data_IF_637230249111
#
_entry.id   IF_637230249111
#
_cell.length_a   1.000
_cell.length_b   1.000
_cell.length_c   1.000
_cell.angle_alpha   90.00
_cell.angle_beta   90.00
_cell.angle_gamma   90.00
#
_symmetry.space_group_name_H-M   'P 1'
#
loop_
_entity.id
_entity.type
_entity.pdbx_description
1 polymer ?
#
# COMPACT_ATOMS: atom_id res chain seq x y z
N UNK A 1 26.33 28.87 -15.02
CA UNK A 1 25.53 27.61 -14.09
C UNK A 1 24.81 26.45 -14.61
N UNK A 2 24.63 25.20 -14.48
CA UNK A 2 24.17 24.10 -15.05
C UNK A 2 22.72 24.35 -14.70
N UNK A 3 21.49 24.27 -16.02
CA UNK A 3 20.08 24.66 -15.45
C UNK A 3 19.81 23.10 -15.62
N UNK A 4 19.18 22.40 -14.28
CA UNK A 4 18.64 21.07 -13.65
C UNK A 4 16.83 21.25 -14.47
N UNK A 5 16.35 20.01 -14.71
CA UNK A 5 14.71 19.96 -15.09
C UNK A 5 14.13 19.92 -13.44
N UNK A 6 15.01 19.16 -12.56
CA UNK A 6 14.53 18.91 -11.02
C UNK A 6 15.49 19.25 -10.10
N UNK A 7 14.65 19.57 -9.13
CA UNK A 7 15.91 19.99 -7.66
C UNK A 7 15.64 18.65 -6.98
N UNK A 8 15.11 17.53 -7.23
CA UNK A 8 15.33 16.52 -6.70
C UNK A 8 14.26 15.47 -7.49
N UNK A 9 15.27 14.30 -8.20
CA UNK A 9 14.77 13.16 -8.51
C UNK A 9 14.96 11.93 -8.01
N UNK A 10 13.77 11.17 -7.68
CA UNK A 10 13.95 10.69 -6.74
C UNK A 10 14.19 8.25 -7.62
N UNK A 11 14.61 7.74 -6.97
CA UNK A 11 14.21 6.40 -7.80
C UNK A 11 13.60 5.41 -6.84
N UNK A 12 13.05 5.09 -7.30
CA UNK A 12 11.95 4.21 -6.94
C UNK A 12 10.75 5.06 -5.72
N UNK A 13 9.27 4.74 -5.77
CA UNK A 13 8.39 4.98 -5.46
C UNK A 13 7.81 3.94 -4.21
N UNK A 14 8.63 3.46 -3.73
CA UNK A 14 8.39 2.38 -2.34
C UNK A 14 8.07 3.98 -1.26
N UNK A 15 8.16 2.89 -0.03
CA UNK A 15 7.91 3.61 1.35
C UNK A 15 9.10 5.19 1.56
N UNK A 16 10.11 4.89 1.42
CA UNK A 16 11.36 6.00 1.07
C UNK A 16 10.92 7.12 0.42
N UNK A 17 10.68 6.58 -0.80
CA UNK A 17 11.14 7.31 -2.12
C UNK A 17 9.54 8.59 -1.93
N UNK A 18 8.07 7.89 -2.19
CA UNK A 18 7.69 8.63 -1.91
C UNK A 18 7.34 9.35 -0.81
N UNK A 19 8.29 8.95 0.29
CA UNK A 19 8.36 10.03 1.38
C UNK A 19 9.38 11.07 1.02
N UNK A 20 10.09 10.54 0.91
CA UNK A 20 11.20 11.91 0.28
C UNK A 20 10.88 12.85 -0.67
N UNK A 21 9.98 11.74 -1.88
CA UNK A 21 9.42 13.00 -3.12
C UNK A 21 8.53 13.72 -2.40
N UNK A 22 6.99 13.61 -1.86
CA UNK A 22 6.06 14.11 -1.10
C UNK A 22 6.79 15.26 -0.36
N UNK A 23 7.64 14.96 0.86
CA UNK A 23 7.81 15.59 1.95
C UNK A 23 9.01 17.20 1.03
N UNK A 24 9.47 16.64 0.21
CA UNK A 24 10.57 17.39 -0.79
C UNK A 24 9.86 18.52 -1.38
N UNK A 25 8.34 17.70 -2.39
CA UNK A 25 7.63 18.76 -2.94
C UNK A 25 6.77 20.01 -1.91
N UNK A 26 6.64 19.43 -0.93
CA UNK A 26 5.89 20.20 0.32
C UNK A 26 6.68 21.58 0.84
N UNK A 27 7.75 21.58 0.49
CA UNK A 27 9.20 22.64 0.66
C UNK A 27 9.36 23.58 -0.35
N UNK A 28 8.37 23.31 -1.16
CA UNK A 28 8.71 23.87 -2.55
C UNK A 28 9.75 23.29 -4.12
N UNK A 29 10.33 22.07 -3.83
CA UNK A 29 11.12 21.72 -4.57
C UNK A 29 10.10 21.49 -5.85
N UNK A 30 11.11 21.52 -7.06
CA UNK A 30 10.55 20.88 -8.30
C UNK A 30 11.04 18.96 -8.12
N UNK A 31 9.93 18.07 -7.86
CA UNK A 31 10.25 16.74 -8.00
C UNK A 31 9.82 16.05 -8.52
N UNK A 32 10.94 14.83 -9.00
CA UNK A 32 10.06 13.96 -9.86
C UNK A 32 10.61 12.30 -9.65
N UNK A 33 9.59 11.34 -9.51
CA UNK A 33 9.81 10.09 -9.27
C UNK A 33 9.81 9.11 -10.17
N UNK A 34 10.55 8.55 -10.43
CA UNK A 34 10.51 7.26 -11.20
C UNK A 34 10.63 6.03 -10.56
N UNK A 35 9.46 5.38 -11.13
CA UNK A 35 8.90 3.36 -10.30
C UNK A 35 9.02 2.82 -11.69
N UNK A 36 9.66 1.66 -11.59
CA UNK A 36 9.75 0.58 -12.68
C UNK A 36 8.71 -0.55 -12.50
N UNK A 37 7.64 -0.45 -11.72
CA UNK A 37 6.40 -1.02 -11.25
C UNK A 37 5.27 -0.77 -10.91
N UNK A 38 5.10 -0.71 -9.65
CA UNK A 38 3.85 0.47 -8.79
C UNK A 38 4.41 1.07 -7.80
N UNK A 39 3.77 2.44 -7.79
CA UNK A 39 4.01 3.10 -6.36
C UNK A 39 3.08 2.70 -5.41
N UNK A 40 4.11 2.56 -4.04
CA UNK A 40 3.55 1.68 -3.12
C UNK A 40 4.95 1.19 -2.71
N UNK A 41 5.76 0.44 -3.94
CA UNK A 41 6.68 -0.50 -3.41
C UNK A 41 6.39 -2.10 -2.96
N UNK A 42 7.43 -2.37 -2.37
CA UNK A 42 7.36 -3.68 -1.20
C UNK A 42 6.31 -3.64 -0.34
N UNK A 43 6.48 -2.60 0.31
CA UNK A 43 5.21 -2.50 1.72
C UNK A 43 3.96 -2.66 1.13
N UNK A 44 3.70 -1.87 0.35
CA UNK A 44 2.13 -1.72 -0.26
C UNK A 44 1.62 -2.87 -1.08
N UNK A 45 2.34 -3.20 -2.06
CA UNK A 45 2.36 -4.19 -3.33
C UNK A 45 2.25 -5.58 -2.66
N UNK A 46 3.36 -6.24 -2.14
CA UNK A 46 3.72 -7.63 -1.59
C UNK A 46 4.31 -7.46 -0.66
N UNK A 47 4.10 -6.73 0.26
CA UNK A 47 4.81 -7.14 1.65
C UNK A 47 3.61 -6.54 3.23
N UNK A 48 4.23 -5.73 3.83
CA UNK A 48 3.70 -5.18 4.89
C UNK A 48 2.32 -4.90 4.79
N UNK A 49 1.23 -4.48 4.09
CA UNK A 49 -0.48 -4.55 3.91
C UNK A 49 -0.64 -6.02 3.19
N UNK A 50 -0.33 -6.80 2.70
CA UNK A 50 -0.92 -8.04 1.97
C UNK A 50 -1.30 -8.95 3.26
N UNK A 51 0.09 -8.71 3.54
CA UNK A 51 0.44 -9.41 5.07
C UNK A 51 -0.15 -9.38 6.09
N UNK A 52 -0.25 -8.53 6.55
CA UNK A 52 -1.64 -7.95 7.47
C UNK A 52 -2.75 -8.63 7.36
N UNK A 53 -2.87 -7.88 6.39
CA UNK A 53 -4.58 -8.73 5.72
C UNK A 53 -4.73 -9.95 5.68
N UNK A 54 -3.49 -10.83 5.19
CA UNK A 54 -3.85 -11.94 5.19
C UNK A 54 -3.83 -12.75 7.08
N UNK A 55 -2.93 -11.97 7.80
CA UNK A 55 -3.18 -12.68 8.95
C UNK A 55 -4.23 -11.85 9.86
N UNK A 56 -4.82 -10.70 9.57
CA UNK A 56 -6.41 -10.39 10.19
C UNK A 56 -7.44 -11.86 9.69
N UNK A 57 -7.51 -11.92 8.08
CA UNK A 57 -8.06 -13.39 7.77
C UNK A 57 -7.80 -14.34 8.76
N UNK A 58 -7.23 -14.57 8.92
CA UNK A 58 -6.07 -16.15 9.52
C UNK A 58 -6.80 -16.34 11.23
N UNK A 59 -6.75 -15.07 11.51
CA UNK A 59 -7.43 -14.83 13.18
C UNK A 59 -9.03 -15.28 13.35
N UNK A 60 -9.46 -15.37 12.26
CA UNK A 60 -11.33 -15.65 12.62
C UNK A 60 -11.27 -16.74 12.87
N UNK A 61 -10.21 -17.79 12.31
CA UNK A 61 -10.67 -19.05 12.56
C UNK A 61 -10.55 -19.45 14.22
N UNK A 62 -9.19 -18.79 14.62
CA UNK A 62 -9.21 -19.37 16.36
C UNK A 62 -10.33 -18.28 16.85
N UNK A 63 -11.22 -17.35 16.89
CA UNK A 63 -11.70 -16.34 17.42
C UNK A 63 -12.70 -17.28 17.28
N UNK A 64 -13.11 -17.82 16.21
CA UNK A 64 -14.65 -18.83 16.27
C UNK A 64 -14.33 -20.16 17.15
N UNK A 65 -13.41 -20.33 17.66
CA UNK A 65 -13.24 -21.65 18.46
C UNK A 65 -13.34 -21.13 19.37
N UNK A 66 -12.55 -19.70 20.05
CA UNK A 66 -12.60 -19.30 21.35
C UNK A 66 -14.09 -18.89 21.47
N UNK A 67 -14.94 -18.21 20.44
CA UNK A 67 -16.31 -17.86 21.09
C UNK A 67 -17.10 -18.80 21.48
N UNK A 68 -17.36 -20.39 21.60
CA UNK A 68 -17.84 -21.22 21.83
C UNK A 68 -17.43 -21.00 23.38
N UNK A 69 -16.62 -20.84 24.21
CA UNK A 69 -15.95 -20.45 25.23
C UNK A 69 -16.64 -19.66 26.00
N UNK A 70 -17.32 -18.39 25.49
CA UNK A 70 -18.08 -17.23 25.34
C UNK A 70 -19.97 -17.18 25.02
N UNK A 71 -20.12 -18.14 25.05
CA UNK A 71 -21.76 -18.40 24.36
C UNK A 71 -22.08 -18.50 23.64
N UNK A 72 -21.07 -18.20 22.13
CA UNK A 72 -21.65 -18.21 20.89
C UNK A 72 -21.45 -19.62 20.04
N UNK A 73 -22.39 -19.81 19.52
CA UNK A 73 -22.93 -21.08 18.77
C UNK A 73 -22.72 -20.89 17.23
N UNK A 74 -22.56 -21.19 16.14
CA UNK A 74 -22.71 -21.16 14.60
C UNK A 74 -22.81 -22.57 14.17
N UNK A 75 -22.74 -22.47 12.63
CA UNK A 75 -22.94 -24.01 12.55
C UNK A 75 -22.29 -23.49 10.77
N UNK A 76 -21.44 -24.64 10.72
CA UNK A 76 -21.14 -24.64 9.45
C UNK A 76 -20.10 -23.64 8.99
N UNK A 77 -19.33 -22.96 9.78
CA UNK A 77 -18.42 -22.32 8.96
C UNK A 77 -16.94 -22.68 8.36
N UNK A 78 -17.41 -21.74 7.13
CA UNK A 78 -16.76 -22.13 5.93
C UNK A 78 -15.43 -20.95 5.41
N UNK A 79 -14.11 -21.42 4.89
CA UNK A 79 -13.57 -20.53 4.47
C UNK A 79 -13.07 -20.41 2.81
N UNK A 80 -13.73 -18.79 2.28
CA UNK A 80 -13.14 -19.16 0.78
C UNK A 80 -11.91 -18.37 0.61
N UNK A 81 -10.68 -18.89 0.01
CA UNK A 81 -9.38 -18.27 -0.30
C UNK A 81 -9.55 -17.50 -1.11
N UNK A 82 -10.24 -18.01 -2.12
CA UNK A 82 -10.84 -16.82 -3.62
C UNK A 82 -10.96 -15.48 -3.02
N UNK A 83 -11.35 -15.42 -2.25
CA UNK A 83 -12.91 -14.24 -1.97
C UNK A 83 -11.63 -13.64 -0.88
N UNK A 84 -10.69 -14.34 0.01
CA UNK A 84 -9.97 -12.93 0.90
C UNK A 84 -8.90 -12.89 -0.31
N UNK A 85 -8.25 -13.70 -0.94
CA UNK A 85 -7.28 -13.01 -2.22
C UNK A 85 -7.68 -11.76 -3.06
N UNK A 86 -8.55 -12.26 -3.63
CA UNK A 86 -9.55 -10.82 -4.15
C UNK A 86 -9.95 -9.48 -2.98
N UNK A 87 -10.24 -9.64 -2.43
CA UNK A 87 -10.34 -8.85 -1.21
C UNK A 87 -8.69 -7.74 -0.85
N UNK A 88 -7.88 -8.91 -0.93
CA UNK A 88 -6.68 -8.13 -0.55
C UNK A 88 -5.57 -7.53 -1.92
N UNK A 89 -6.25 -8.17 -3.25
CA UNK A 89 -5.64 -7.80 -4.09
C UNK A 89 -6.99 -6.91 -4.40
N UNK A 90 -8.03 -6.25 -4.38
CA UNK A 90 -8.49 -4.60 -4.38
C UNK A 90 -8.16 -3.68 -3.29
N UNK A 91 -7.67 -4.11 -2.30
CA UNK A 91 -6.79 -3.52 -1.43
C UNK A 91 -5.61 -2.55 -1.75
N UNK A 92 -4.94 -3.93 -1.71
CA UNK A 92 -3.53 -3.28 -2.56
C UNK A 92 -3.37 -2.39 -4.02
N UNK A 93 -4.65 -2.71 -4.70
CA UNK A 93 -4.76 -1.73 -5.74
C UNK A 93 -5.32 -0.02 -5.36
N UNK A 94 -6.36 0.09 -4.17
CA UNK A 94 -6.96 1.23 -3.44
C UNK A 94 -5.48 2.27 -2.84
N UNK A 95 -4.38 0.97 -2.32
CA UNK A 95 -3.39 2.01 -1.63
C UNK A 95 -2.59 2.18 -3.07
N UNK A 96 -2.19 1.41 -3.74
CA UNK A 96 -1.54 1.95 -4.87
C UNK A 96 -2.00 3.54 -5.68
N UNK A 97 -3.49 3.88 -5.94
CA UNK A 97 -3.89 4.43 -6.40
C UNK A 97 -3.89 5.86 -5.05
N UNK A 98 -3.86 5.55 -4.06
CA UNK A 98 -4.05 6.32 -3.13
C UNK A 98 -2.64 6.85 -2.88
N UNK A 99 -1.30 6.30 -3.26
CA UNK A 99 0.07 6.77 -2.94
C UNK A 99 0.30 7.76 -4.59
N UNK A 100 -0.59 7.04 -5.17
CA UNK A 100 0.09 7.69 -6.87
C UNK A 100 -0.61 9.20 -6.53
N UNK A 101 -1.78 9.06 -6.29
CA UNK A 101 -2.55 10.52 -5.78
C UNK A 101 -2.10 11.72 -4.96
N UNK A 102 -1.57 10.75 -3.93
CA UNK A 102 -0.77 11.64 -3.15
C UNK A 102 0.40 12.41 -3.44
N UNK A 103 1.13 11.64 -4.11
CA UNK A 103 2.47 12.17 -4.62
C UNK A 103 2.23 13.22 -5.51
N UNK A 104 1.08 13.28 -6.86
CA UNK A 104 -0.01 13.97 -7.62
C UNK A 104 -0.19 15.30 -7.20
N UNK A 105 -1.21 15.31 -5.82
CA UNK A 105 -1.38 16.21 -5.55
C UNK A 105 -0.23 17.25 -4.61
N UNK A 106 1.01 16.89 -4.64
CA UNK A 106 1.94 17.42 -3.88
C UNK A 106 2.79 17.73 -4.97
N UNK A 107 2.63 17.42 -6.18
CA UNK A 107 2.98 18.19 -7.25
C UNK A 107 4.09 17.96 -8.11
N UNK A 108 4.56 16.33 -7.03
CA UNK A 108 5.47 15.53 -7.97
C UNK A 108 5.55 14.98 -8.90
N UNK A 109 6.23 15.15 -10.09
CA UNK A 109 5.99 14.22 -11.47
C UNK A 109 5.95 12.88 -11.13
N UNK A 110 5.72 11.98 -12.06
CA UNK A 110 5.21 10.33 -11.61
C UNK A 110 6.24 9.91 -12.93
N UNK A 111 7.11 9.05 -13.30
CA UNK A 111 7.79 8.27 -14.45
C UNK A 111 7.50 6.96 -14.27
N UNK A 112 6.85 6.36 -15.08
CA UNK A 112 6.89 4.88 -14.93
C UNK A 112 7.63 4.05 -15.92
#
# INVERSE_FOLDING_TARGET
>A
MAEFDYDLFVIGAGSGGTRAARVSASYGAKVAVAEEYRVGGTCVIRGCVPKKLLVYGSHFSEELEDGKNFGWTWDNAKFDWARLRDHVLKDVDRLNNAYTETLKNHGVEIIL
#
